data_IF_156382566224
#
_entry.id   IF_156382566224
#
_cell.length_a   1.000
_cell.length_b   1.000
_cell.length_c   1.000
_cell.angle_alpha   90.00
_cell.angle_beta   90.00
_cell.angle_gamma   90.00
#
_symmetry.space_group_name_H-M   'P 1'
#
loop_
_entity.id
_entity.type
_entity.pdbx_description
1 polymer ?
#
# COMPACT_ATOMS: atom_id res chain seq x y z
N UNK A 1 -42.56 -13.01 -25.46
CA UNK A 1 -41.78 -13.58 -24.38
C UNK A 1 -40.70 -12.61 -23.42
N UNK A 2 -40.96 -12.38 -22.13
CA UNK A 2 -40.32 -11.26 -21.63
C UNK A 2 -39.45 -11.89 -20.51
N UNK A 3 -38.09 -11.85 -20.80
CA UNK A 3 -37.25 -12.45 -19.89
C UNK A 3 -36.92 -11.25 -18.63
N UNK A 4 -37.39 -12.03 -17.05
CA UNK A 4 -37.63 -10.97 -16.18
C UNK A 4 -36.29 -11.17 -15.46
N UNK A 5 -35.54 -10.48 -15.51
CA UNK A 5 -34.42 -10.66 -14.34
C UNK A 5 -34.17 -10.16 -13.20
N UNK A 6 -34.03 -11.12 -12.24
CA UNK A 6 -34.10 -11.20 -10.66
C UNK A 6 -33.18 -9.91 -10.19
N UNK A 7 -33.69 -9.36 -9.52
CA UNK A 7 -32.20 -8.26 -9.04
C UNK A 7 -31.77 -9.11 -7.88
N UNK A 8 -30.66 -9.41 -8.19
CA UNK A 8 -30.14 -9.78 -7.12
C UNK A 8 -28.41 -9.61 -7.71
N UNK A 9 -28.14 -8.52 -8.55
CA UNK A 9 -26.60 -8.54 -8.98
C UNK A 9 -26.05 -6.99 -8.84
N UNK A 10 -26.94 -6.37 -8.44
CA UNK A 10 -26.71 -4.53 -8.22
C UNK A 10 -26.22 -4.48 -6.86
N UNK A 11 -26.47 -5.64 -5.73
CA UNK A 11 -25.92 -5.56 -4.59
C UNK A 11 -24.48 -6.06 -4.49
N UNK A 12 -23.71 -6.76 -5.15
CA UNK A 12 -22.61 -7.08 -5.45
C UNK A 12 -21.70 -6.50 -5.90
N UNK A 13 -21.78 -5.29 -6.28
CA UNK A 13 -20.49 -4.12 -6.71
C UNK A 13 -20.56 -2.69 -5.88
N UNK A 14 -21.59 -2.60 -4.74
CA UNK A 14 -21.38 -2.03 -3.74
C UNK A 14 -20.45 -2.55 -2.15
N UNK A 15 -19.97 -3.64 -2.34
CA UNK A 15 -19.15 -3.81 -1.04
C UNK A 15 -17.77 -3.86 -1.80
N UNK A 16 -17.13 -3.85 -2.64
CA UNK A 16 -16.07 -3.73 -2.68
C UNK A 16 -15.53 -2.62 -3.03
N UNK A 17 -16.18 -1.38 -3.18
CA UNK A 17 -16.25 -0.07 -3.11
C UNK A 17 -15.86 0.76 -1.97
N UNK A 18 -16.29 0.28 -0.73
CA UNK A 18 -16.28 0.92 0.51
C UNK A 18 -15.10 1.00 1.51
N UNK A 19 -14.00 0.43 0.74
CA UNK A 19 -12.69 0.05 2.06
C UNK A 19 -11.78 1.47 2.15
N UNK A 20 -12.05 2.49 0.95
CA UNK A 20 -11.27 3.72 1.44
C UNK A 20 -11.78 4.72 1.12
N UNK A 21 -11.63 5.77 2.35
CA UNK A 21 -12.39 6.88 2.65
C UNK A 21 -12.21 8.01 1.42
N UNK A 22 -13.19 8.41 0.36
CA UNK A 22 -13.14 9.10 -0.40
C UNK A 22 -14.51 9.96 -0.11
N UNK A 23 -14.99 10.85 0.09
CA UNK A 23 -16.04 11.24 0.02
C UNK A 23 -16.75 11.67 -1.37
N UNK A 24 -17.70 11.33 -2.26
CA UNK A 24 -18.16 12.37 -3.38
C UNK A 24 -19.72 12.85 -2.79
N UNK A 25 -19.42 13.91 -2.56
CA UNK A 25 -20.83 14.58 -2.32
C UNK A 25 -21.02 14.80 -4.02
N UNK A 26 -22.14 13.93 -4.39
CA UNK A 26 -23.10 14.25 -5.18
C UNK A 26 -23.69 12.46 -5.55
N UNK A 27 -24.76 12.11 -5.07
CA UNK A 27 -26.08 11.28 -5.14
C UNK A 27 -26.73 11.52 -4.33
N UNK A 28 -27.74 12.76 -4.21
CA UNK A 28 -28.97 13.15 -3.76
C UNK A 28 -30.02 12.34 -4.46
N UNK A 29 -30.50 11.08 -4.07
CA UNK A 29 -31.66 10.66 -4.36
C UNK A 29 -32.21 9.29 -4.05
N UNK A 30 -32.92 8.78 -2.95
CA UNK A 30 -33.43 7.60 -3.21
C UNK A 30 -32.51 6.62 -2.57
N UNK A 31 -32.35 6.48 -1.21
CA UNK A 31 -31.85 5.28 -0.24
C UNK A 31 -33.06 5.70 0.65
N UNK A 32 -33.90 4.40 1.03
CA UNK A 32 -35.29 4.80 1.82
C UNK A 32 -34.23 4.13 2.96
N UNK A 33 -34.56 5.15 4.19
CA UNK A 33 -34.17 5.01 5.83
C UNK A 33 -34.50 3.32 5.96
N UNK A 34 -33.63 2.25 6.30
CA UNK A 34 -33.22 1.64 6.44
C UNK A 34 -33.15 1.67 8.38
N UNK A 35 -34.57 1.80 9.07
CA UNK A 35 -33.83 2.03 10.71
C UNK A 35 -33.28 0.83 11.07
N UNK A 36 -32.05 1.15 11.31
CA UNK A 36 -30.59 0.22 12.14
C UNK A 36 -31.32 0.53 13.89
N UNK A 37 -32.44 -0.62 14.06
CA UNK A 37 -32.81 -0.81 15.57
C UNK A 37 -32.04 -1.01 16.23
N UNK A 38 -31.73 0.53 16.88
CA UNK A 38 -30.86 1.07 18.60
C UNK A 38 -30.94 -0.09 19.50
N UNK A 39 -30.89 -1.61 19.72
CA UNK A 39 -30.36 -1.93 21.06
C UNK A 39 -30.24 -0.23 22.15
N UNK A 40 -30.45 -0.79 22.81
CA UNK A 40 -30.55 0.72 24.17
C UNK A 40 -29.34 0.13 24.63
N UNK A 41 -27.55 0.85 24.51
CA UNK A 41 -26.63 0.96 24.65
C UNK A 41 -26.00 0.61 26.27
N UNK A 42 -27.04 0.94 26.94
CA UNK A 42 -27.00 0.54 28.61
C UNK A 42 -26.83 -0.30 28.69
N UNK A 43 -27.32 -1.88 27.99
CA UNK A 43 -26.60 -3.10 28.30
C UNK A 43 -25.61 -3.95 27.88
N UNK A 44 -24.78 -2.38 27.74
CA UNK A 44 -23.35 -3.32 26.68
C UNK A 44 -22.06 -3.13 28.00
N UNK A 45 -22.32 -2.19 28.89
CA UNK A 45 -20.66 -1.99 29.66
C UNK A 45 -21.58 -2.27 31.24
N UNK A 46 -20.68 -2.53 32.48
CA UNK A 46 -21.08 -3.02 33.56
C UNK A 46 -21.37 -1.75 34.28
N UNK A 47 -22.20 -1.16 35.53
CA UNK A 47 -22.66 -0.21 35.94
C UNK A 47 -20.68 0.62 36.14
N UNK A 48 -19.95 -0.67 36.83
CA UNK A 48 -18.83 -0.60 37.81
C UNK A 48 -17.43 0.21 36.30
N UNK A 49 -17.57 0.06 35.41
CA UNK A 49 -16.80 0.24 33.93
C UNK A 49 -17.73 1.21 33.01
N UNK A 50 -18.82 1.98 33.49
CA UNK A 50 -19.19 2.96 32.89
C UNK A 50 -18.46 4.36 33.93
N UNK A 51 -18.76 4.36 35.13
CA UNK A 51 -18.28 5.08 36.07
C UNK A 51 -16.50 5.59 35.79
N UNK A 52 -15.97 4.49 35.64
CA UNK A 52 -14.47 4.65 35.37
C UNK A 52 -14.24 5.35 34.31
N UNK A 53 -14.93 5.40 32.53
CA UNK A 53 -14.72 5.44 31.46
C UNK A 53 -15.47 7.51 32.18
N UNK A 54 -16.34 7.46 32.60
CA UNK A 54 -16.85 8.92 32.46
C UNK A 54 -15.92 9.78 33.41
N UNK A 55 -15.68 9.36 34.46
CA UNK A 55 -14.32 10.02 35.52
C UNK A 55 -13.17 10.33 34.34
N UNK A 56 -12.75 9.26 33.65
CA UNK A 56 -11.68 9.88 32.82
C UNK A 56 -12.08 10.65 31.82
N UNK A 57 -12.69 10.79 31.24
CA UNK A 57 -13.76 11.58 30.32
C UNK A 57 -14.76 12.69 31.05
N UNK A 58 -13.89 12.87 32.42
CA UNK A 58 -14.55 14.14 33.06
C UNK A 58 -13.31 15.11 33.30
N UNK A 59 -12.34 14.21 33.90
CA UNK A 59 -11.18 14.84 35.11
C UNK A 59 -10.20 14.64 33.93
N UNK A 60 -9.71 14.43 32.75
CA UNK A 60 -8.36 14.21 32.61
C UNK A 60 -8.35 15.85 31.78
N UNK A 61 -7.17 16.24 31.89
CA UNK A 61 -6.64 17.72 31.29
C UNK A 61 -6.74 17.41 29.77
N UNK A 62 -6.62 18.60 28.99
CA UNK A 62 -6.09 18.65 27.69
C UNK A 62 -5.26 17.76 26.81
N UNK A 63 -4.08 18.24 27.74
CA UNK A 63 -3.15 17.49 27.79
C UNK A 63 -2.73 15.99 27.96
N UNK A 64 -3.37 16.02 28.99
CA UNK A 64 -4.16 14.61 29.59
C UNK A 64 -4.66 13.71 28.53
N UNK A 65 -5.68 14.37 27.60
CA UNK A 65 -6.36 13.39 26.63
C UNK A 65 -5.58 13.54 25.77
N UNK A 66 -4.65 14.57 24.84
CA UNK A 66 -3.93 14.61 24.15
C UNK A 66 -2.41 13.56 24.36
N UNK A 67 -2.54 13.04 25.36
CA UNK A 67 -1.35 11.94 25.64
C UNK A 67 -2.01 10.54 25.38
N UNK A 68 -3.24 10.40 25.62
CA UNK A 68 -4.23 8.90 25.14
C UNK A 68 -4.06 8.63 23.63
N UNK A 69 -3.23 7.65 23.50
CA UNK A 69 -2.65 7.03 21.90
C UNK A 69 -4.37 6.72 21.06
N UNK A 70 -5.27 6.32 21.70
CA UNK A 70 -6.63 6.35 21.44
C UNK A 70 -7.89 7.50 20.65
N UNK A 71 -7.21 8.19 21.35
CA UNK A 71 -7.87 9.98 21.46
C UNK A 71 -6.91 10.68 20.26
N UNK A 72 -7.47 11.50 18.91
CA UNK A 72 -6.70 11.89 18.11
C UNK A 72 -6.89 13.36 18.15
N UNK A 73 -6.24 14.39 18.13
CA UNK A 73 -5.83 16.03 18.09
C UNK A 73 -7.45 16.48 18.36
N UNK A 74 -7.93 16.25 16.70
CA UNK A 74 -9.38 17.02 16.50
C UNK A 74 -10.64 16.60 17.64
N UNK A 75 -10.55 14.87 17.75
CA UNK A 75 -12.00 14.35 19.20
C UNK A 75 -11.28 15.08 20.60
N UNK A 76 -10.19 15.57 20.62
CA UNK A 76 -9.86 15.70 22.41
C UNK A 76 -10.31 16.97 22.20
N UNK A 77 -9.84 18.34 21.25
CA UNK A 77 -10.87 19.42 21.34
C UNK A 77 -12.53 19.39 21.43
N UNK A 78 -12.80 18.68 20.77
CA UNK A 78 -14.40 18.25 20.53
C UNK A 78 -14.71 17.79 21.91
N UNK A 79 -14.33 16.90 23.33
CA UNK A 79 -14.42 16.54 23.99
C UNK A 79 -14.38 17.98 25.27
N UNK A 80 -13.16 18.69 25.03
CA UNK A 80 -12.95 19.61 25.76
C UNK A 80 -14.09 20.33 25.63
N UNK A 81 -14.29 20.87 24.41
CA UNK A 81 -15.80 22.12 23.95
C UNK A 81 -16.83 21.39 24.49
N UNK A 82 -17.16 20.04 24.77
CA UNK A 82 -17.99 19.93 24.86
C UNK A 82 -18.40 19.83 26.54
N UNK A 83 -17.17 19.70 27.29
CA UNK A 83 -17.27 19.89 28.93
C UNK A 83 -17.63 21.06 29.15
N UNK A 84 -16.84 22.21 28.38
CA UNK A 84 -16.86 23.54 28.21
C UNK A 84 -18.55 24.36 27.77
N UNK A 85 -19.17 23.52 26.92
CA UNK A 85 -20.40 24.33 26.76
C UNK A 85 -21.38 23.83 27.02
N UNK A 86 -21.51 22.47 27.58
CA UNK A 86 -23.33 21.53 27.99
C UNK A 86 -22.70 21.31 29.16
N UNK A 87 -21.09 21.31 29.72
CA UNK A 87 -21.03 20.32 30.87
C UNK A 87 -20.34 19.01 31.18
N UNK A 88 -20.03 18.04 32.23
CA UNK A 88 -19.80 17.33 32.39
C UNK A 88 -20.23 16.07 31.94
N UNK A 89 -19.56 14.66 31.34
CA UNK A 89 -20.81 13.60 30.97
C UNK A 89 -21.20 13.04 32.20
N UNK A 90 -22.53 13.09 31.41
CA UNK A 90 -23.25 12.11 32.81
C UNK A 90 -23.43 10.49 32.81
N UNK A 91 -23.63 10.58 31.06
CA UNK A 91 -23.68 8.92 30.77
C UNK A 91 -22.88 8.60 29.60
N UNK A 92 -22.69 7.51 29.07
CA UNK A 92 -21.83 7.43 28.16
C UNK A 92 -22.35 7.54 26.67
N UNK A 93 -23.83 7.63 26.79
CA UNK A 93 -24.57 8.24 25.26
C UNK A 93 -24.38 9.55 25.24
N UNK A 94 -24.40 10.45 26.17
CA UNK A 94 -23.47 11.57 25.76
C UNK A 94 -22.45 11.80 25.37
N UNK A 95 -21.58 10.77 24.82
CA UNK A 95 -20.32 11.00 24.38
C UNK A 95 -20.59 11.11 22.58
N UNK A 96 -21.96 10.22 22.68
CA UNK A 96 -22.35 10.26 21.35
C UNK A 96 -22.73 11.93 21.00
N UNK A 97 -22.81 12.73 21.72
CA UNK A 97 -23.39 13.61 21.40
C UNK A 97 -22.06 14.58 21.23
N UNK A 98 -20.87 14.30 21.04
CA UNK A 98 -19.54 14.87 20.94
C UNK A 98 -19.55 14.96 19.05
N UNK A 99 -19.21 16.04 18.66
CA UNK A 99 -18.94 15.81 17.10
C UNK A 99 -17.77 15.17 16.73
N UNK A 100 -18.51 14.42 15.74
CA UNK A 100 -17.03 13.15 15.80
C UNK A 100 -17.61 11.95 16.29
N UNK A 101 -17.96 11.34 16.92
CA UNK A 101 -17.80 10.05 17.71
C UNK A 101 -19.41 9.38 17.15
N UNK A 102 -19.06 8.62 15.97
CA UNK A 102 -19.97 7.88 15.28
C UNK A 102 -19.87 6.57 16.62
N UNK A 103 -21.26 5.51 16.12
CA UNK A 103 -21.06 3.93 16.61
C UNK A 103 -20.37 3.17 17.17
N UNK A 104 -18.98 3.20 16.03
CA UNK A 104 -17.83 2.71 16.31
C UNK A 104 -16.53 3.44 16.71
N UNK A 105 -16.88 4.65 17.13
CA UNK A 105 -15.85 5.08 17.56
C UNK A 105 -16.22 5.65 19.49
N UNK A 106 -17.50 5.23 19.33
CA UNK A 106 -18.27 5.11 20.96
C UNK A 106 -17.73 3.90 21.63
N UNK A 107 -17.87 3.01 20.74
CA UNK A 107 -17.26 1.06 21.48
C UNK A 107 -15.95 1.01 21.19
N UNK A 108 -14.99 2.30 20.51
CA UNK A 108 -13.82 1.85 20.82
C UNK A 108 -13.10 2.80 21.19
N UNK A 109 -13.53 3.84 22.18
CA UNK A 109 -12.98 4.44 23.28
C UNK A 109 -13.39 3.93 24.51
N UNK A 110 -14.57 3.17 24.27
CA UNK A 110 -15.03 2.62 25.75
C UNK A 110 -14.11 1.38 25.89
N UNK A 111 -14.23 0.50 24.86
CA UNK A 111 -13.36 -0.48 24.80
C UNK A 111 -11.71 -0.03 25.79
N UNK A 112 -10.61 0.55 24.76
CA UNK A 112 -9.89 0.96 25.42
C UNK A 112 -9.62 1.32 26.52
N UNK A 113 -10.06 2.44 27.03
CA UNK A 113 -10.32 3.49 28.72
C UNK A 113 -10.14 2.31 29.82
N UNK A 114 -11.27 0.91 29.37
CA UNK A 114 -11.76 -0.30 29.80
C UNK A 114 -10.19 -0.84 29.86
N UNK A 115 -9.49 -1.21 28.87
CA UNK A 115 -8.41 -2.13 28.64
C UNK A 115 -6.86 -1.72 29.68
N UNK A 116 -7.52 -0.52 29.91
CA UNK A 116 -5.79 0.24 30.81
C UNK A 116 -6.18 -0.23 32.19
N UNK A 117 -7.24 -0.77 32.64
CA UNK A 117 -7.35 -0.64 34.14
C UNK A 117 -7.13 -2.29 34.52
N UNK A 118 -6.93 -3.22 33.25
CA UNK A 118 -6.68 -4.64 34.05
C UNK A 118 -4.97 -5.13 34.04
N UNK A 119 -4.34 -3.70 33.51
CA UNK A 119 -2.81 -3.39 33.26
C UNK A 119 -2.02 -2.99 34.82
N UNK A 120 -2.80 -2.98 35.54
CA UNK A 120 -2.13 -2.32 36.82
C UNK A 120 -1.47 -3.19 37.72
N UNK A 121 -1.74 -4.32 37.54
CA UNK A 121 -1.40 -5.68 38.84
C UNK A 121 -0.56 -6.28 38.35
N UNK A 122 0.13 -6.50 37.01
CA UNK A 122 0.75 -7.41 36.37
C UNK A 122 1.96 -6.13 35.39
N UNK A 123 2.88 -5.50 35.86
CA UNK A 123 4.04 -4.61 35.64
C UNK A 123 5.48 -5.67 35.96
N UNK A 124 5.70 -6.56 35.23
CA UNK A 124 6.84 -7.13 34.23
C UNK A 124 7.10 -6.75 32.95
N UNK A 125 7.97 -5.95 32.74
CA UNK A 125 8.47 -5.23 32.04
C UNK A 125 8.12 -5.44 30.11
N UNK A 126 7.50 -4.91 30.08
CA UNK A 126 7.66 -4.81 28.31
C UNK A 126 7.53 -3.57 27.78
N UNK A 127 9.11 -3.01 27.68
CA UNK A 127 9.48 -2.31 26.97
C UNK A 127 8.51 -1.62 26.01
N UNK A 128 8.01 -0.76 24.78
CA UNK A 128 7.60 -0.02 23.78
C UNK A 128 7.35 -0.97 22.93
N UNK A 129 6.09 -1.22 22.51
CA UNK A 129 5.24 -2.26 21.70
C UNK A 129 5.95 -1.61 20.59
N UNK A 130 6.95 -2.54 20.05
CA UNK A 130 7.51 -2.47 18.25
C UNK A 130 6.47 -2.29 17.67
N UNK A 131 6.18 -1.40 16.55
CA UNK A 131 5.61 -2.16 15.34
C UNK A 131 6.08 -3.19 15.20
N UNK A 132 5.15 -4.32 15.17
CA UNK A 132 5.47 -5.42 14.53
C UNK A 132 5.33 -5.02 12.73
N UNK A 133 6.96 -5.33 12.30
CA UNK A 133 7.25 -5.32 10.60
C UNK A 133 6.19 -6.07 9.96
N UNK A 134 5.67 -5.26 8.70
CA UNK A 134 4.76 -5.88 7.93
C UNK A 134 5.68 -6.73 7.58
N UNK A 135 5.33 -8.61 7.26
CA UNK A 135 6.04 -9.27 6.27
C UNK A 135 6.06 -8.94 5.05
N UNK A 136 7.54 -9.10 4.30
CA UNK A 136 7.56 -8.73 3.07
C UNK A 136 6.98 -9.06 2.02
N UNK A 137 6.24 -10.51 2.09
CA UNK A 137 5.76 -10.50 1.05
C UNK A 137 4.24 -10.07 0.87
N UNK A 138 4.00 -8.83 2.10
CA UNK A 138 2.40 -8.42 1.78
C UNK A 138 3.06 -6.96 1.31
N UNK A 139 4.00 -6.91 0.52
CA UNK A 139 4.39 -5.57 -0.42
C UNK A 139 3.75 -6.06 -1.70
N UNK A 140 3.97 -7.88 -1.84
CA UNK A 140 3.87 -8.16 -3.39
C UNK A 140 2.02 -8.43 -3.22
N UNK A 141 1.72 -8.56 -4.46
CA UNK A 141 0.33 -8.64 -5.02
C UNK A 141 -0.10 -9.08 -6.30
N UNK A 142 -0.37 -10.34 -6.47
CA UNK A 142 -0.90 -11.12 -5.58
C UNK A 142 0.32 -11.79 -4.04
N UNK A 143 0.05 -12.25 -3.25
CA UNK A 143 1.45 -13.00 -2.71
C UNK A 143 1.55 -13.56 -3.03
N UNK A 144 3.32 -13.88 -2.68
CA UNK A 144 4.00 -15.00 -3.79
C UNK A 144 4.59 -16.08 -2.08
N UNK A 145 4.03 -17.50 -3.08
CA UNK A 145 3.88 -18.47 -1.47
C UNK A 145 5.33 -18.98 -2.16
N UNK A 146 6.01 -20.00 -0.97
CA UNK A 146 7.39 -20.43 -1.39
C UNK A 146 7.30 -21.45 -2.33
N UNK A 147 6.22 -22.10 -2.56
CA UNK A 147 6.25 -23.16 -3.73
C UNK A 147 6.71 -22.93 -5.09
N UNK A 148 6.25 -21.12 -5.41
CA UNK A 148 6.57 -20.70 -6.46
C UNK A 148 8.24 -20.18 -6.54
N UNK A 149 8.76 -19.74 -5.53
CA UNK A 149 9.72 -19.62 -5.75
C UNK A 149 10.80 -20.00 -6.05
N UNK A 150 11.19 -21.13 -5.35
CA UNK A 150 11.55 -22.70 -6.21
C UNK A 150 11.52 -22.57 -8.03
N UNK A 151 10.71 -22.48 -8.58
CA UNK A 151 10.14 -22.29 -9.78
C UNK A 151 11.00 -21.21 -10.48
N UNK A 152 11.42 -19.92 -10.38
CA UNK A 152 11.64 -18.51 -10.50
C UNK A 152 13.10 -18.69 -10.95
N UNK A 153 13.93 -18.67 -12.54
CA UNK A 153 15.21 -18.99 -12.20
C UNK A 153 15.63 -16.67 -12.73
N UNK A 154 14.53 -16.61 -13.52
CA UNK A 154 14.77 -14.85 -13.70
C UNK A 154 13.36 -14.39 -13.53
N UNK A 155 13.82 -12.70 -13.33
CA UNK A 155 12.31 -11.56 -13.09
C UNK A 155 12.74 -10.66 -13.99
N UNK A 156 11.44 -10.01 -14.27
CA UNK A 156 11.91 -8.71 -14.99
C UNK A 156 11.17 -7.62 -14.07
N UNK A 157 11.66 -7.26 -13.53
CA UNK A 157 11.07 -5.84 -12.93
C UNK A 157 10.49 -4.67 -14.40
N UNK A 158 9.64 -4.27 -14.07
CA UNK A 158 8.33 -3.05 -15.21
C UNK A 158 8.08 -2.00 -14.42
N UNK A 159 8.35 -0.67 -14.57
CA UNK A 159 7.99 0.70 -14.21
C UNK A 159 7.20 1.39 -15.72
N UNK A 160 5.96 1.25 -15.22
CA UNK A 160 4.88 1.63 -16.44
C UNK A 160 4.91 3.26 -16.20
N UNK A 161 5.60 4.38 -17.24
CA UNK A 161 5.59 5.37 -17.29
C UNK A 161 4.47 6.07 -18.51
N UNK A 162 4.44 7.36 -18.39
CA UNK A 162 3.24 8.39 -19.45
C UNK A 162 4.13 8.61 -21.05
N UNK A 163 5.37 8.03 -20.71
CA UNK A 163 6.62 8.57 -22.32
C UNK A 163 6.43 6.69 -22.59
N UNK A 164 7.30 6.33 -21.45
CA UNK A 164 7.84 4.65 -22.18
C UNK A 164 7.65 4.04 -20.71
N UNK A 165 7.69 2.69 -20.91
CA UNK A 165 7.84 1.86 -19.95
C UNK A 165 9.38 1.11 -19.46
N UNK A 166 10.19 1.36 -18.42
CA UNK A 166 10.97 0.78 -18.25
C UNK A 166 11.27 -0.43 -17.70
N UNK A 167 12.55 -1.54 -18.02
CA UNK A 167 12.42 -2.65 -17.60
C UNK A 167 13.83 -3.36 -17.21
N UNK A 168 13.94 -4.06 -16.05
CA UNK A 168 15.51 -5.03 -15.79
C UNK A 168 15.33 -6.24 -15.56
N UNK A 169 15.86 -7.22 -16.75
CA UNK A 169 15.64 -8.42 -16.48
C UNK A 169 17.37 -8.98 -15.34
N UNK A 170 16.77 -9.96 -14.51
CA UNK A 170 17.48 -10.30 -13.65
C UNK A 170 17.78 -11.48 -13.31
N UNK A 171 18.61 -12.64 -12.93
CA UNK A 171 18.57 -14.01 -12.78
C UNK A 171 18.91 -14.07 -11.22
N UNK A 172 18.86 -14.70 -10.28
CA UNK A 172 19.29 -15.51 -9.40
C UNK A 172 20.28 -15.18 -8.61
N UNK A 173 21.52 -15.45 -9.94
CA UNK A 173 22.90 -15.46 -9.70
C UNK A 173 23.03 -13.49 -9.61
N UNK A 174 22.41 -12.52 -10.07
CA UNK A 174 22.39 -11.36 -9.60
C UNK A 174 22.75 -10.85 -10.93
N UNK A 175 23.19 -11.46 -11.80
CA UNK A 175 23.41 -11.11 -13.19
C UNK A 175 22.37 -10.59 -14.43
N UNK A 176 22.23 -9.27 -15.20
CA UNK A 176 21.67 -8.40 -15.19
C UNK A 176 21.40 -8.09 -16.80
N UNK A 177 20.50 -9.24 -17.56
CA UNK A 177 20.25 -9.57 -18.73
C UNK A 177 20.09 -8.51 -19.73
N UNK A 178 19.08 -7.24 -19.41
CA UNK A 178 18.10 -6.74 -19.84
C UNK A 178 18.24 -5.63 -18.90
N UNK A 179 18.77 -3.98 -19.57
CA UNK A 179 18.13 -3.34 -18.99
C UNK A 179 18.08 -2.17 -19.95
N UNK A 180 16.72 -1.71 -19.96
CA UNK A 180 15.97 -0.94 -21.92
C UNK A 180 14.96 0.07 -20.91
N UNK A 181 14.25 0.64 -22.12
CA UNK A 181 13.15 0.90 -21.97
C UNK A 181 12.44 0.68 -23.47
N UNK A 182 10.37 0.44 -23.35
CA UNK A 182 10.33 0.62 -24.62
C UNK A 182 9.35 2.09 -24.34
N UNK A 183 9.56 2.77 -25.53
CA UNK A 183 8.47 4.42 -25.89
C UNK A 183 7.02 3.63 -26.23
N UNK A 184 6.04 4.61 -25.54
CA UNK A 184 5.04 4.56 -25.95
C UNK A 184 4.36 5.69 -26.84
N UNK A 185 3.62 5.57 -27.85
CA UNK A 185 3.78 5.98 -29.02
C UNK A 185 2.59 7.08 -28.50
N UNK A 186 2.32 8.29 -28.73
CA UNK A 186 1.57 9.35 -28.31
C UNK A 186 1.31 10.04 -26.81
N UNK A 187 2.24 11.13 -27.02
CA UNK A 187 2.03 11.55 -25.61
C UNK A 187 0.39 12.42 -25.29
N UNK A 188 -0.24 12.34 -25.85
CA UNK A 188 -1.20 13.22 -26.14
C UNK A 188 -2.69 12.47 -25.49
N UNK A 189 -2.84 12.47 -24.22
CA UNK A 189 -3.78 11.37 -23.33
C UNK A 189 -5.34 11.47 -23.98
N UNK A 190 -5.30 12.70 -24.52
CA UNK A 190 -6.80 13.13 -24.76
C UNK A 190 -6.82 11.70 -25.87
N UNK A 191 -6.02 11.47 -26.70
CA UNK A 191 -6.40 10.27 -27.92
C UNK A 191 -6.06 8.92 -28.10
N UNK A 192 -5.61 8.34 -26.57
CA UNK A 192 -5.57 7.28 -25.73
C UNK A 192 -6.66 6.50 -25.87
N UNK A 193 -7.26 5.95 -26.44
CA UNK A 193 -8.27 5.26 -26.85
C UNK A 193 -7.99 3.67 -26.55
N UNK A 194 -9.42 2.78 -26.25
CA UNK A 194 -8.65 0.98 -25.74
C UNK A 194 -8.09 0.46 -26.86
N UNK A 195 -8.03 0.79 -28.16
CA UNK A 195 -7.73 0.15 -29.13
C UNK A 195 -6.41 0.10 -29.19
N UNK A 196 -6.22 1.82 -29.11
CA UNK A 196 -4.72 2.40 -29.38
C UNK A 196 -3.42 1.57 -27.63
N UNK A 197 -4.45 1.76 -26.72
CA UNK A 197 -3.92 1.23 -25.78
C UNK A 197 -3.56 -0.25 -25.78
N UNK A 198 -4.51 -1.36 -26.29
CA UNK A 198 -3.89 -2.42 -26.50
C UNK A 198 -3.19 -2.62 -27.60
N UNK A 199 -2.92 -2.12 -28.77
CA UNK A 199 -2.03 -2.05 -29.89
C UNK A 199 -0.51 -1.69 -29.30
N UNK A 200 -0.47 -0.36 -28.11
CA UNK A 200 1.10 -0.72 -27.01
C UNK A 200 1.64 -1.42 -26.78
N UNK A 201 0.48 -2.06 -25.80
CA UNK A 201 0.47 -3.20 -24.74
C UNK A 201 0.59 -4.19 -25.74
N UNK A 202 0.57 -4.80 -26.69
CA UNK A 202 0.99 -5.77 -27.30
C UNK A 202 2.60 -5.50 -28.15
N UNK A 203 2.99 -4.48 -28.88
CA UNK A 203 4.01 -3.70 -29.17
C UNK A 203 5.22 -3.45 -27.28
N UNK A 204 4.79 -3.41 -26.67
CA UNK A 204 5.45 -3.73 -25.24
C UNK A 204 5.50 -5.14 -25.18
N UNK A 205 4.68 -5.83 -24.88
CA UNK A 205 4.39 -7.21 -24.79
C UNK A 205 6.10 -8.02 -25.95
N UNK A 206 5.91 -6.97 -26.81
CA UNK A 206 6.71 -8.36 -27.64
C UNK A 206 8.40 -7.63 -27.50
N UNK A 207 8.50 -6.12 -27.07
CA UNK A 207 10.04 -5.56 -26.33
C UNK A 207 10.27 -5.94 -25.24
N UNK A 208 9.34 -7.01 -24.22
CA UNK A 208 9.75 -7.19 -23.00
C UNK A 208 10.48 -8.43 -23.00
N UNK A 209 11.34 -8.91 -21.99
CA UNK A 209 12.42 -10.17 -22.51
C UNK A 209 11.23 -11.30 -21.91
N UNK A 210 11.73 -12.53 -22.10
CA UNK A 210 10.90 -13.43 -21.63
C UNK A 210 11.42 -13.90 -20.27
N UNK A 211 10.43 -13.78 -19.03
CA UNK A 211 11.22 -14.24 -17.66
C UNK A 211 10.40 -14.79 -16.88
N UNK A 212 10.12 -15.37 -15.70
CA UNK A 212 9.55 -16.50 -15.09
C UNK A 212 7.82 -15.83 -14.84
N UNK A 213 8.29 -14.30 -13.81
CA UNK A 213 7.85 -13.61 -13.54
C UNK A 213 7.96 -11.95 -13.50
N UNK A 214 7.26 -11.23 -13.80
CA UNK A 214 6.74 -9.81 -14.25
C UNK A 214 6.87 -8.71 -12.54
N UNK A 215 7.88 -7.71 -12.10
CA UNK A 215 7.22 -7.25 -10.80
C UNK A 215 6.90 -5.82 -11.26
N UNK A 216 5.90 -5.32 -11.35
CA UNK A 216 5.28 -4.33 -11.33
C UNK A 216 5.38 -3.23 -10.29
N UNK A 217 6.51 -1.87 -10.46
CA UNK A 217 6.42 -1.40 -9.64
C UNK A 217 4.94 -0.49 -8.82
N UNK A 218 4.57 -0.47 -8.37
CA UNK A 218 3.15 0.12 -7.84
C UNK A 218 3.67 1.91 -7.50
N UNK A 219 3.41 3.00 -7.62
CA UNK A 219 3.71 4.37 -7.59
C UNK A 219 2.15 4.95 -6.98
N UNK A 220 2.33 4.61 -5.82
CA UNK A 220 1.07 5.80 -5.45
C UNK A 220 1.61 7.02 -5.22
N UNK A 221 1.01 7.68 -6.28
CA UNK A 221 1.32 9.47 -6.07
C UNK A 221 0.30 9.95 -4.54
N UNK A 222 0.98 10.10 -3.43
CA UNK A 222 0.28 10.57 -2.20
C UNK A 222 -0.22 11.61 -2.13
N UNK A 223 -0.24 12.41 -2.99
CA UNK A 223 -1.07 13.27 -3.59
C UNK A 223 -1.97 12.79 -5.13
N UNK A 224 -2.93 12.72 -4.90
CA UNK A 224 -4.55 12.74 -5.64
C UNK A 224 -4.75 13.92 -6.36
N UNK A 225 -4.83 14.76 -7.10
CA UNK A 225 -5.42 15.62 -7.77
C UNK A 225 -6.22 15.50 -8.80
N UNK A 226 -7.29 15.85 -9.22
CA UNK A 226 -7.83 15.46 -10.31
C UNK A 226 -7.36 15.80 -11.44
N UNK A 227 -6.44 16.71 -11.60
CA UNK A 227 -5.93 17.19 -12.57
C UNK A 227 -5.14 16.16 -13.42
N UNK A 228 -4.28 15.00 -12.30
CA UNK A 228 -3.76 13.88 -13.07
C UNK A 228 -4.95 12.85 -12.97
N UNK A 229 -6.52 12.47 -13.39
CA UNK A 229 -6.84 11.67 -13.23
C UNK A 229 -6.54 10.96 -14.67
N UNK A 230 -6.22 11.63 -15.99
CA UNK A 230 -6.43 10.92 -17.65
C UNK A 230 -5.17 10.46 -17.18
N UNK A 231 -3.97 10.72 -16.49
CA UNK A 231 -2.77 10.13 -16.13
C UNK A 231 -2.84 8.81 -15.61
N UNK A 232 -3.69 8.68 -14.78
CA UNK A 232 -3.57 7.74 -13.80
C UNK A 232 -4.86 6.56 -14.36
N UNK A 233 -5.39 6.99 -15.43
CA UNK A 233 -6.46 5.92 -15.70
C UNK A 233 -5.70 5.58 -17.29
N UNK A 234 -5.00 5.87 -17.79
CA UNK A 234 -4.13 5.46 -18.91
C UNK A 234 -3.03 4.54 -18.19
N UNK A 235 -2.41 4.69 -17.43
CA UNK A 235 -1.78 4.22 -16.77
C UNK A 235 -2.19 2.92 -16.25
N UNK A 236 -3.07 2.97 -15.71
CA UNK A 236 -4.29 1.61 -15.25
C UNK A 236 -4.97 0.94 -16.30
N UNK A 237 -5.19 1.72 -17.44
CA UNK A 237 -5.42 0.50 -18.40
C UNK A 237 -4.38 0.05 -18.98
N UNK A 238 -3.38 0.56 -19.15
CA UNK A 238 -2.59 -0.27 -20.10
C UNK A 238 -1.81 -1.29 -19.09
N UNK A 239 -1.25 -1.17 -18.09
CA UNK A 239 -1.20 -2.04 -16.69
C UNK A 239 -2.06 -3.26 -16.76
N UNK A 240 -3.56 -2.96 -16.91
CA UNK A 240 -4.62 -4.04 -16.98
C UNK A 240 -4.18 -4.45 -18.29
N UNK A 241 -3.69 -3.84 -19.52
CA UNK A 241 -4.33 -4.67 -20.69
C UNK A 241 -2.18 -5.30 -20.71
N UNK A 242 -1.54 -5.17 -20.29
CA UNK A 242 -0.27 -6.04 -20.34
C UNK A 242 -0.32 -6.80 -19.06
N UNK A 243 -0.86 -7.11 -17.78
CA UNK A 243 -1.54 -7.67 -17.09
C UNK A 243 -1.91 -8.89 -17.92
N UNK A 244 -3.04 -8.44 -18.57
CA UNK A 244 -4.29 -9.91 -19.50
C UNK A 244 -2.63 -10.61 -20.80
N UNK A 245 -2.26 -9.46 -20.73
CA UNK A 245 -1.50 -10.09 -22.47
C UNK A 245 0.13 -11.28 -22.13
N UNK A 246 0.43 -10.74 -20.52
CA UNK A 246 1.50 -11.42 -20.15
C UNK A 246 0.94 -12.73 -19.19
N UNK A 247 -0.06 -12.77 -18.59
CA UNK A 247 -0.69 -13.55 -17.99
C UNK A 247 -1.67 -15.17 -19.36
N UNK A 248 -0.83 -15.52 -19.91
CA UNK A 248 -1.99 -16.05 -20.99
C UNK A 248 -1.82 -17.37 -20.64
N UNK A 249 -1.30 -18.16 -20.03
CA UNK A 249 -1.56 -19.38 -19.46
C UNK A 249 -1.93 -19.54 -17.77
N UNK A 250 -2.93 -18.30 -17.64
CA UNK A 250 -3.67 -18.09 -15.98
C UNK A 250 -4.67 -19.32 -15.98
N UNK A 251 -5.36 -19.51 -17.17
CA UNK A 251 -6.47 -20.15 -17.37
C UNK A 251 -6.21 -21.59 -17.43
N UNK A 252 -5.14 -22.13 -17.69
CA UNK A 252 -4.68 -23.56 -17.54
C UNK A 252 -4.14 -24.14 -16.20
N UNK A 253 -3.23 -22.59 -15.84
CA UNK A 253 -2.12 -22.63 -14.73
C UNK A 253 -3.03 -22.39 -13.15
N UNK A 254 -3.52 -21.51 -13.68
CA UNK A 254 -4.15 -20.45 -12.05
C UNK A 254 -3.17 -19.51 -11.52
N UNK A 255 -1.72 -19.75 -12.44
CA UNK A 255 -0.66 -19.19 -11.97
C UNK A 255 -0.29 -18.01 -12.28
N UNK A 256 -0.19 -16.64 -11.57
CA UNK A 256 -0.27 -15.45 -11.50
C UNK A 256 1.48 -15.39 -12.78
N UNK A 257 2.26 -14.69 -13.63
CA UNK A 257 3.00 -14.27 -13.92
C UNK A 257 3.48 -13.03 -13.62
N UNK A 258 2.83 -12.28 -13.43
CA UNK A 258 3.12 -10.82 -13.36
C UNK A 258 2.37 -10.32 -11.53
N UNK A 259 3.52 -9.96 -10.81
CA UNK A 259 2.84 -9.67 -9.41
C UNK A 259 3.12 -7.82 -9.25
N UNK A 260 2.56 -7.36 -8.84
CA UNK A 260 2.80 -5.78 -8.13
C UNK A 260 3.74 -5.56 -7.14
N UNK A 261 4.54 -4.37 -6.90
CA UNK A 261 5.41 -4.43 -6.04
C UNK A 261 5.49 -2.89 -5.39
N UNK A 262 4.92 -2.89 -3.76
CA UNK A 262 4.08 -1.57 -3.06
C UNK A 262 5.98 -0.86 -2.81
N UNK A 263 5.90 0.25 -3.33
CA UNK A 263 7.20 1.44 -3.62
C UNK A 263 7.42 1.64 -1.81
N UNK A 264 6.80 1.16 -0.82
CA UNK A 264 7.54 1.02 0.63
C UNK A 264 8.75 0.13 0.70
N UNK A 265 8.11 -1.59 0.02
CA UNK A 265 9.51 -2.27 -0.34
C UNK A 265 10.40 -1.71 -0.72
N UNK A 266 10.86 -1.05 -2.13
CA UNK A 266 12.18 -0.43 -3.00
C UNK A 266 13.05 0.36 -1.40
N UNK A 267 12.11 0.94 -0.84
CA UNK A 267 12.24 2.17 0.07
C UNK A 267 13.09 1.16 1.21
N UNK A 268 12.19 0.22 2.15
CA UNK A 268 12.93 -0.29 3.19
C UNK A 268 13.80 -1.47 2.72
N UNK A 269 13.73 -2.07 1.61
CA UNK A 269 15.30 -2.79 1.61
C UNK A 269 16.57 -2.50 1.18
N UNK A 270 16.59 -1.03 0.63
CA UNK A 270 18.16 -0.29 0.37
C UNK A 270 17.51 1.66 1.18
N UNK A 271 17.02 1.41 2.15
CA UNK A 271 17.09 2.60 2.90
C UNK A 271 16.96 3.57 2.94
N UNK A 272 16.32 4.04 1.64
CA UNK A 272 16.01 5.32 0.80
C UNK A 272 14.85 6.18 1.49
N UNK A 273 14.82 6.03 2.61
CA UNK A 273 14.06 7.19 3.22
C UNK A 273 14.59 8.04 3.82
N UNK A 274 14.80 9.66 3.90
CA UNK A 274 15.29 10.35 4.77
C UNK A 274 14.10 11.42 5.23
N UNK A 275 13.70 11.20 6.46
CA UNK A 275 12.58 11.91 7.00
C UNK A 275 11.30 11.33 6.77
N UNK A 276 10.40 11.66 5.89
CA UNK A 276 9.03 11.44 5.45
C UNK A 276 8.92 11.40 4.14
N UNK A 277 10.41 11.60 3.18
CA UNK A 277 10.69 11.73 1.72
C UNK A 277 11.49 10.79 1.04
N UNK A 278 11.29 10.21 -0.02
CA UNK A 278 11.90 9.17 -0.40
C UNK A 278 13.10 9.98 -1.52
N UNK A 279 14.68 9.39 -1.18
CA UNK A 279 15.66 9.53 -1.20
C UNK A 279 15.92 8.94 -3.39
N UNK A 280 16.41 9.51 -3.78
CA UNK A 280 17.54 8.86 -5.15
C UNK A 280 17.98 7.45 -4.91
N UNK A 281 17.70 6.24 -5.54
CA UNK A 281 18.66 4.96 -5.36
C UNK A 281 20.13 5.23 -6.30
N UNK A 282 20.12 6.07 -6.99
CA UNK A 282 21.45 6.20 -7.98
C UNK A 282 22.58 6.25 -6.78
N UNK A 283 22.75 6.38 -5.90
CA UNK A 283 24.26 6.16 -4.82
C UNK A 283 24.19 5.01 -4.63
N UNK A 284 23.43 3.84 -4.43
CA UNK A 284 23.59 2.36 -4.47
C UNK A 284 24.11 2.05 -6.12
N UNK A 285 23.79 2.21 -7.12
CA UNK A 285 24.03 1.93 -8.65
C UNK A 285 25.58 2.67 -8.69
N UNK A 286 26.19 3.56 -7.86
CA UNK A 286 27.39 4.12 -8.09
C UNK A 286 28.77 2.74 -7.18
N UNK A 287 27.48 2.46 -6.10
CA UNK A 287 28.04 1.38 -4.79
C UNK A 287 28.71 0.16 -6.03
N UNK A 288 27.59 -0.21 -7.03
CA UNK A 288 27.91 -1.32 -7.18
C UNK A 288 28.73 -1.25 -8.59
N UNK A 289 28.73 0.14 -9.30
CA UNK A 289 29.55 0.21 -9.70
C UNK A 289 30.83 0.49 -9.57
N UNK A 290 31.13 0.33 -8.69
CA UNK A 290 32.73 0.71 -7.37
C UNK A 290 32.84 -0.31 -7.03
N UNK A 291 32.19 -1.73 -7.28
CA UNK A 291 32.45 -2.37 -6.39
C UNK A 291 32.53 -2.41 -5.13
N UNK A 292 31.89 -1.96 -4.81
CA UNK A 292 31.37 -1.66 -2.95
C UNK A 292 29.92 -1.83 -2.51
N UNK A 293 29.56 -2.22 -2.98
CA UNK A 293 27.68 -3.18 -2.62
C UNK A 293 28.59 -4.31 -1.86
N UNK A 294 27.64 -4.76 -1.21
CA UNK A 294 27.59 -6.14 -0.18
C UNK A 294 27.59 -7.11 -1.18
N UNK A 295 26.39 -6.81 -2.30
CA UNK A 295 26.19 -8.22 -3.29
C UNK A 295 26.95 -8.01 -4.85
N UNK A 296 27.24 -8.80 -5.50
CA UNK A 296 28.13 -9.05 -6.69
C UNK A 296 26.75 -9.23 -7.46
N UNK A 297 26.57 -8.03 -7.99
CA UNK A 297 25.49 -7.51 -9.32
C UNK A 297 26.51 -7.22 -10.26
N UNK A 298 26.27 -8.33 -11.34
CA UNK A 298 27.26 -8.42 -12.80
C UNK A 298 26.40 -7.67 -14.10
N UNK A 299 26.70 -6.55 -14.01
CA UNK A 299 26.00 -5.73 -15.16
C UNK A 299 27.02 -5.42 -16.36
N UNK A 300 26.68 -6.10 -17.52
CA UNK A 300 27.40 -5.88 -19.24
C UNK A 300 27.52 -4.48 -18.98
N UNK A 301 28.78 -4.28 -19.26
CA UNK A 301 29.45 -3.14 -20.09
C UNK A 301 28.12 -2.14 -20.63
N UNK A 302 27.67 -2.82 -22.20
CA UNK A 302 26.81 -2.30 -22.73
C UNK A 302 25.27 -1.66 -22.75
N UNK A 303 24.67 -2.37 -20.96
CA UNK A 303 23.72 -1.80 -20.43
C UNK A 303 24.52 -0.50 -19.13
N UNK A 304 25.43 -0.03 -18.56
CA UNK A 304 25.97 1.08 -18.40
C UNK A 304 25.84 1.88 -19.55
N UNK A 305 27.01 1.65 -20.63
CA UNK A 305 26.91 2.79 -21.54
C UNK A 305 25.24 3.29 -21.89
N UNK A 306 24.24 2.16 -21.70
CA UNK A 306 22.73 2.66 -22.09
C UNK A 306 22.20 3.71 -21.36
N UNK A 307 22.75 3.17 -20.13
CA UNK A 307 22.25 4.01 -18.47
C UNK A 307 23.03 5.23 -18.86
N UNK A 308 24.43 5.39 -19.39
CA UNK A 308 24.74 7.14 -19.01
C UNK A 308 24.56 7.42 -20.39
N UNK A 309 24.06 7.44 -21.22
CA UNK A 309 23.43 7.99 -22.44
C UNK A 309 22.23 8.61 -22.60
N UNK A 310 21.47 8.57 -21.14
CA UNK A 310 19.79 8.51 -20.75
C UNK A 310 20.31 10.28 -20.84
N UNK A 311 19.72 11.17 -21.25
CA UNK A 311 19.02 12.42 -21.50
C UNK A 311 18.95 12.91 -19.86
N UNK A 312 17.97 12.62 -19.51
CA UNK A 312 17.23 13.52 -18.58
C UNK A 312 17.64 12.91 -17.00
N UNK A 313 17.88 13.02 -16.23
CA UNK A 313 17.96 12.48 -14.69
C UNK A 313 16.63 11.72 -14.33
N UNK A 314 15.11 11.97 -14.59
CA UNK A 314 14.44 11.20 -14.52
C UNK A 314 14.57 10.27 -15.15
N UNK A 315 15.12 10.10 -16.19
CA UNK A 315 15.21 8.44 -16.87
C UNK A 315 16.48 7.51 -15.97
N UNK A 316 17.60 8.26 -16.18
CA UNK A 316 18.33 7.48 -15.03
C UNK A 316 17.70 6.58 -13.64
N UNK A 317 16.67 7.43 -13.18
CA UNK A 317 16.14 7.81 -11.91
C UNK A 317 15.17 6.32 -12.28
N UNK A 318 14.47 6.34 -13.12
CA UNK A 318 13.65 5.02 -13.76
C UNK A 318 14.50 3.39 -13.95
N UNK A 319 15.31 3.91 -14.81
CA UNK A 319 16.31 2.51 -14.67
C UNK A 319 16.68 2.33 -13.27
N UNK A 320 17.21 3.02 -12.57
CA UNK A 320 17.69 2.89 -11.36
C UNK A 320 16.76 1.95 -10.60
N UNK A 321 15.31 2.30 -10.54
CA UNK A 321 14.37 2.13 -9.51
C UNK A 321 13.82 0.68 -10.11
N UNK A 322 13.84 0.32 -11.13
CA UNK A 322 13.75 -0.82 -12.17
C UNK A 322 14.48 -2.05 -11.42
N UNK A 323 16.34 -1.75 -11.46
CA UNK A 323 17.23 -2.36 -10.83
C UNK A 323 17.14 -2.44 -9.74
N UNK A 324 16.52 -2.08 -8.73
CA UNK A 324 16.87 -2.10 -7.37
C UNK A 324 15.50 -2.78 -6.81
N UNK A 325 14.07 -2.82 -7.81
CA UNK A 325 12.81 -3.72 -7.73
C UNK A 325 13.30 -5.09 -7.66
N UNK A 326 14.26 -5.44 -8.87
CA UNK A 326 14.90 -6.74 -9.26
C UNK A 326 15.66 -7.47 -8.07
N UNK A 327 16.51 -6.52 -8.09
CA UNK A 327 17.71 -6.52 -6.77
C UNK A 327 17.23 -6.68 -5.60
N UNK A 328 16.23 -5.73 -4.83
CA UNK A 328 15.39 -5.82 -3.80
C UNK A 328 14.90 -7.64 -3.71
N UNK A 329 13.98 -7.82 -4.59
CA UNK A 329 13.62 -9.09 -4.72
C UNK A 329 14.35 -10.41 -4.48
N UNK A 330 15.29 -9.84 -5.59
CA UNK A 330 16.23 -11.36 -4.87
C UNK A 330 16.95 -11.46 -3.40
N UNK A 331 17.86 -10.17 -3.38
CA UNK A 331 17.82 -10.06 -1.54
C UNK A 331 17.05 -10.72 -0.90
N UNK A 332 15.60 -10.47 -0.77
CA UNK A 332 14.57 -11.36 -0.11
C UNK A 332 14.19 -12.26 0.19
N UNK A 333 14.24 -12.67 -1.07
CA UNK A 333 13.59 -14.01 -1.58
C UNK A 333 14.62 -15.37 -1.76
N UNK A 334 16.00 -14.96 -1.97
CA UNK A 334 17.41 -15.70 -2.15
C UNK A 334 18.46 -15.86 -1.66
N UNK A 335 18.83 -14.59 -0.80
CA UNK A 335 20.12 -14.49 -0.37
C UNK A 335 19.88 -15.20 1.28
N UNK A 336 21.38 -15.76 1.04
CA UNK A 336 21.67 -17.01 2.03
C UNK A 336 22.04 -16.29 3.37
N UNK A 337 21.55 -14.88 4.00
CA UNK A 337 21.65 -14.10 4.94
C UNK A 337 21.26 -13.51 6.04
N UNK A 338 19.87 -13.19 5.22
CA UNK A 338 18.79 -12.78 5.97
C UNK A 338 18.16 -13.87 7.32
N UNK A 339 18.78 -14.86 7.72
CA UNK A 339 17.52 -16.14 8.61
C UNK A 339 19.27 -16.65 9.55
N UNK A 340 19.90 -15.50 9.73
CA UNK A 340 21.00 -16.16 10.30
C UNK A 340 21.26 -14.63 11.56
N UNK A 341 20.30 -14.28 12.26
CA UNK A 341 20.92 -13.63 13.38
C UNK A 341 19.66 -13.27 14.59
N UNK A 342 18.75 -13.47 14.58
CA UNK A 342 17.93 -13.08 15.70
C UNK A 342 17.66 -14.32 17.24
N UNK A 343 18.90 -15.02 17.31
CA UNK A 343 18.56 -15.09 18.82
C UNK A 343 19.85 -14.25 19.50
N UNK A 344 19.25 -13.71 20.36
CA UNK A 344 19.66 -13.01 21.48
C UNK A 344 21.15 -13.60 21.86
N UNK A 345 22.39 -12.64 22.19
CA UNK A 345 23.57 -12.93 22.83
C UNK A 345 23.21 -13.24 24.48
N UNK A 346 23.25 -14.71 24.57
CA UNK A 346 23.20 -14.61 26.35
C UNK A 346 24.04 -13.97 27.04
#
# INVERSE_FOLDING_TARGET
MAFKFKSSVITFMCKICCRTKYNPYILRSFVTKKSFEEKSIEQVYKPEDEVKILNILNTFTEEQLRQEKHLIYPLVDQIVEYRSKIGPFTTLTDLKKVKGVGPHRFKEICEKFLSDTVQASQKKNTGTKARTEKPVESYFSPVIKPEILKTISSVTSVTVCLDAIYFTTMDRDLNVSNWSHAMLTGSDLQQQTAPKILEQALAVVEALPSSNFYLFETRFSRRFSLSHIDVFMFVAQLQMALVTLLNKEFKETLQHKVYYVSDVFTRKAFGLNVGGEQVSGRHILKLIEDNQYSDVVSIPPELWRNYYNMETSLYKERYCSCLLVALGFFQHFFSKSIYKNSSPPA
#
